data_IF_810409140043
#
_entry.id   IF_810409140043
#
_cell.length_a   1.000
_cell.length_b   1.000
_cell.length_c   1.000
_cell.angle_alpha   90.00
_cell.angle_beta   90.00
_cell.angle_gamma   90.00
#
_symmetry.space_group_name_H-M   'P 1'
#
loop_
_entity.id
_entity.type
_entity.pdbx_description
1 polymer ?
#
# COMPACT_ATOMS: atom_id res chain seq x y z
N UNK A 1 14.76 15.68 -20.43
CA UNK A 1 13.63 14.37 -20.00
C UNK A 1 13.29 15.34 -18.43
N UNK A 2 11.78 16.39 -18.76
CA UNK A 2 10.95 16.36 -17.80
C UNK A 2 10.91 15.40 -16.56
N UNK A 3 11.69 15.69 -15.38
CA UNK A 3 10.93 14.58 -14.35
C UNK A 3 9.37 15.27 -14.24
N UNK A 4 8.77 14.09 -14.78
CA UNK A 4 7.33 14.20 -13.97
C UNK A 4 7.44 13.69 -12.78
N UNK A 5 7.67 14.74 -11.80
CA UNK A 5 7.35 14.65 -10.29
C UNK A 5 5.45 13.74 -10.35
N UNK A 6 6.13 12.17 -10.45
CA UNK A 6 4.54 11.33 -9.81
C UNK A 6 3.83 12.33 -9.17
N UNK A 7 2.59 12.29 -9.31
CA UNK A 7 1.62 13.03 -7.95
C UNK A 7 1.90 12.07 -6.79
N UNK A 8 2.93 12.67 -5.93
CA UNK A 8 2.96 11.91 -4.20
C UNK A 8 1.58 11.89 -4.37
N UNK A 9 1.51 10.53 -4.03
CA UNK A 9 0.45 9.47 -3.33
C UNK A 9 -0.36 10.22 -2.61
N UNK A 10 -1.84 10.69 -2.20
CA UNK A 10 -2.85 11.13 -1.38
C UNK A 10 -3.26 10.11 -0.58
N UNK A 11 -2.17 10.58 0.72
CA UNK A 11 -2.12 9.44 1.38
C UNK A 11 -2.99 9.63 2.44
N UNK A 12 -4.28 10.23 2.17
CA UNK A 12 -5.94 10.30 2.93
C UNK A 12 -6.77 8.87 2.21
N UNK A 13 -6.12 8.76 0.80
CA UNK A 13 -7.12 7.89 0.24
C UNK A 13 -7.29 6.45 0.61
N UNK A 14 -8.34 5.90 0.26
CA UNK A 14 -8.50 4.28 0.75
C UNK A 14 -7.80 3.48 -0.05
N UNK A 15 -7.09 2.84 0.19
CA UNK A 15 -5.98 2.08 -0.78
C UNK A 15 -6.82 0.37 -0.40
N UNK A 16 -6.81 -0.37 -0.97
CA UNK A 16 -7.24 -2.20 -0.86
C UNK A 16 -6.02 -2.98 -1.06
N UNK A 17 -5.86 -3.80 0.19
CA UNK A 17 -4.73 -4.68 0.28
C UNK A 17 -5.44 -6.26 0.62
N UNK A 18 -4.50 -7.10 0.42
CA UNK A 18 -5.12 -8.26 0.61
C UNK A 18 -5.07 -8.87 1.95
N UNK A 19 -6.42 -9.12 2.61
CA UNK A 19 -6.50 -10.35 3.95
C UNK A 19 -7.18 -11.57 3.79
N UNK A 20 -6.31 -12.43 4.52
CA UNK A 20 -6.66 -13.47 4.59
C UNK A 20 -8.24 -13.84 4.99
N UNK A 21 -9.29 -14.68 4.80
CA UNK A 21 -10.60 -14.66 5.10
C UNK A 21 -10.56 -15.62 6.63
N UNK A 22 -9.58 -16.03 6.45
CA UNK A 22 -10.07 -17.32 7.81
C UNK A 22 -9.36 -16.34 9.40
N UNK A 23 -8.32 -15.97 8.75
CA UNK A 23 -7.29 -15.55 9.78
C UNK A 23 -7.64 -13.79 9.73
N UNK A 24 -8.15 -13.14 9.35
CA UNK A 24 -8.17 -11.62 8.54
C UNK A 24 -6.67 -10.95 9.45
N UNK A 25 -5.77 -11.31 8.81
CA UNK A 25 -4.31 -11.28 8.67
C UNK A 25 -4.09 -11.06 7.10
N UNK A 26 -3.36 -9.95 7.04
CA UNK A 26 -2.82 -9.13 5.96
C UNK A 26 -1.77 -9.92 5.07
N UNK A 27 -1.89 -10.15 3.64
CA UNK A 27 -0.68 -10.75 3.17
C UNK A 27 0.15 -9.98 2.60
N UNK A 28 1.73 -10.15 2.72
CA UNK A 28 2.67 -9.42 2.64
C UNK A 28 3.51 -10.63 1.43
N UNK A 29 3.73 -9.79 0.47
CA UNK A 29 4.72 -9.75 -0.84
C UNK A 29 6.08 -9.84 -0.28
N UNK A 30 6.85 -10.62 -0.39
CA UNK A 30 8.48 -10.75 0.07
C UNK A 30 9.34 -10.51 -0.91
N UNK A 31 10.13 -9.39 -1.52
CA UNK A 31 10.85 -8.92 -1.87
C UNK A 31 12.53 -8.29 -1.59
N UNK A 32 13.59 -8.97 -2.00
CA UNK A 32 14.97 -8.63 -1.40
C UNK A 32 15.13 -8.57 -0.03
N UNK A 33 14.44 -9.80 0.69
CA UNK A 33 14.51 -10.24 2.09
C UNK A 33 13.77 -9.13 2.85
N UNK A 34 12.90 -8.23 2.19
CA UNK A 34 11.81 -7.45 3.42
C UNK A 34 10.33 -7.93 2.74
N UNK A 35 9.53 -7.80 3.84
CA UNK A 35 7.88 -8.09 3.53
C UNK A 35 7.42 -6.86 3.49
N UNK A 36 6.64 -7.13 2.17
CA UNK A 36 5.38 -5.20 2.21
C UNK A 36 4.41 -6.25 1.45
N UNK A 37 3.37 -5.07 2.75
CA UNK A 37 1.90 -5.59 2.04
C UNK A 37 1.60 -5.04 0.59
N UNK A 38 1.08 -6.07 -0.13
CA UNK A 38 0.32 -4.93 -1.42
C UNK A 38 -0.48 -4.34 -1.68
N UNK A 39 -0.81 -3.17 -1.87
CA UNK A 39 -1.50 -1.88 -1.96
C UNK A 39 -1.74 -1.56 -3.14
N UNK A 40 -2.92 -0.94 -3.29
CA UNK A 40 -3.52 -0.61 -4.77
C UNK A 40 -4.03 0.66 -4.56
N UNK A 41 -4.15 1.48 -4.98
CA UNK A 41 -5.34 2.65 -5.41
C UNK A 41 -7.01 2.70 -5.67
N UNK A 42 -6.96 1.50 -6.56
CA UNK A 42 -8.46 0.98 -7.04
C UNK A 42 -8.46 0.03 -6.52
N UNK A 43 -9.91 -0.73 -6.31
CA UNK A 43 -10.17 -2.46 -6.29
C UNK A 43 -10.61 -2.97 -7.65
N UNK A 44 -10.46 -2.76 -8.56
CA UNK A 44 -10.43 -3.41 -9.70
C UNK A 44 -9.05 -4.42 -10.23
N UNK A 45 -8.05 -2.85 -9.90
CA UNK A 45 -6.52 -3.90 -10.24
C UNK A 45 -6.18 -4.30 -8.93
N UNK A 46 -6.59 -4.58 -7.64
CA UNK A 46 -6.06 -5.44 -6.39
C UNK A 46 -7.06 -6.29 -6.89
N UNK A 47 -8.48 -6.59 -7.62
CA UNK A 47 -8.91 -7.70 -7.81
C UNK A 47 -8.41 -8.57 -8.99
N UNK A 48 -7.62 -7.62 -10.16
CA UNK A 48 -6.71 -8.59 -10.92
C UNK A 48 -5.72 -9.12 -10.56
N UNK A 49 -5.34 -8.82 -9.59
CA UNK A 49 -3.84 -8.99 -8.83
C UNK A 49 -4.12 -10.25 -7.84
N UNK A 50 -5.22 -10.43 -6.95
CA UNK A 50 -5.82 -11.12 -6.63
C UNK A 50 -6.12 -12.53 -7.26
N UNK A 51 -6.75 -12.38 -8.55
CA UNK A 51 -7.05 -13.46 -9.33
C UNK A 51 -6.44 -13.92 -10.41
N UNK A 52 -4.79 -12.91 -10.57
CA UNK A 52 -3.60 -13.42 -11.36
C UNK A 52 -3.04 -14.36 -10.10
N UNK A 53 -2.83 -14.20 -8.64
CA UNK A 53 -1.76 -14.69 -7.83
C UNK A 53 -2.81 -16.03 -7.01
N UNK A 54 -3.89 -16.53 -7.75
CA UNK A 54 -4.90 -17.77 -7.41
C UNK A 54 -5.65 -17.44 -6.20
N UNK A 55 -5.51 -16.45 -5.73
CA UNK A 55 -5.96 -15.74 -3.77
C UNK A 55 -7.59 -15.98 -4.03
N UNK A 56 -8.21 -15.84 -5.01
CA UNK A 56 -9.40 -15.71 -4.66
C UNK A 56 -10.31 -16.02 -3.95
N UNK A 57 -10.42 -17.44 -3.32
CA UNK A 57 -11.11 -18.22 -2.65
C UNK A 57 -10.40 -18.25 -1.30
N UNK A 58 -8.88 -17.70 -1.30
CA UNK A 58 -8.33 -17.46 0.77
C UNK A 58 -8.56 -16.10 1.02
N UNK A 59 -8.59 -14.70 0.34
CA UNK A 59 -8.15 -13.69 0.40
C UNK A 59 -9.62 -12.80 0.39
N UNK A 60 -9.49 -11.87 1.07
CA UNK A 60 -10.58 -10.49 0.50
C UNK A 60 -9.97 -9.31 0.26
N UNK A 61 -10.51 -8.16 0.24
CA UNK A 61 -9.77 -6.78 -0.31
C UNK A 61 -10.39 -6.12 0.34
N UNK A 62 -9.35 -5.87 1.48
CA UNK A 62 -9.64 -5.05 2.69
C UNK A 62 -9.49 -3.30 2.29
N UNK A 63 -10.20 -2.52 2.07
CA UNK A 63 -10.08 -0.96 1.51
C UNK A 63 -10.32 -0.51 3.26
N UNK A 64 -8.84 0.14 3.57
CA UNK A 64 -8.28 1.05 4.48
C UNK A 64 -7.54 2.41 4.15
N UNK A 65 -7.54 3.64 5.73
CA UNK A 65 -6.60 4.43 5.22
C UNK A 65 -5.82 4.12 5.53
N UNK A 66 -3.94 4.33 4.48
CA UNK A 66 -2.82 3.66 4.76
C UNK A 66 -2.44 4.79 5.49
N UNK A 67 -3.09 5.39 6.68
CA UNK A 67 -2.41 6.09 8.05
C UNK A 67 -3.10 4.88 9.05
N UNK A 68 -3.88 3.83 8.97
CA UNK A 68 -4.50 3.04 9.80
C UNK A 68 -3.87 1.41 9.44
N UNK A 69 -3.23 1.52 8.08
CA UNK A 69 -2.57 -0.14 8.12
C UNK A 69 -1.11 -0.19 9.32
N UNK A 70 -1.40 -1.25 10.02
CA UNK A 70 -0.09 -2.18 10.74
C UNK A 70 1.00 -1.96 10.14
N UNK A 71 1.60 -2.02 8.62
CA UNK A 71 2.69 -2.24 8.09
C UNK A 71 3.40 -1.34 8.24
N UNK A 72 4.83 -1.34 7.94
CA UNK A 72 6.38 -0.39 7.71
C UNK A 72 6.40 -0.41 6.53
N UNK A 73 6.18 -1.27 5.77
CA UNK A 73 6.59 -1.02 3.89
C UNK A 73 5.71 -1.81 3.31
N UNK A 74 5.12 -1.19 2.25
CA UNK A 74 4.46 -0.79 1.16
C UNK A 74 4.84 -1.38 0.08
N UNK A 75 4.53 -2.04 -1.17
CA UNK A 75 4.34 -2.53 -2.47
C UNK A 75 3.07 -1.63 -3.12
N UNK A 76 2.71 -0.37 -3.48
CA UNK A 76 1.78 0.03 -3.84
C UNK A 76 1.97 0.48 -5.74
N UNK A 77 0.90 0.00 -6.24
CA UNK A 77 0.87 -0.33 -7.58
C UNK A 77 2.27 0.10 -8.38
N UNK A 78 3.06 -0.71 -7.79
CA UNK A 78 4.33 -1.52 -8.52
C UNK A 78 5.72 -0.15 -7.95
N UNK A 79 5.28 0.37 -6.90
CA UNK A 79 6.22 0.76 -6.44
C UNK A 79 6.84 0.91 -4.50
N UNK A 80 7.81 0.65 -4.39
CA UNK A 80 8.04 0.32 -2.84
C UNK A 80 8.26 1.78 -1.88
N UNK A 81 7.64 1.63 -1.11
CA UNK A 81 7.22 3.19 0.01
C UNK A 81 7.14 2.58 1.19
N UNK A 82 8.32 3.37 2.36
CA UNK A 82 8.28 2.56 3.41
C UNK A 82 7.30 3.97 4.42
N UNK A 83 7.12 2.89 5.02
CA UNK A 83 6.13 4.45 6.11
C UNK A 83 6.77 5.48 6.41
N UNK A 84 8.03 6.07 6.37
CA UNK A 84 8.31 6.66 6.54
C UNK A 84 7.94 7.90 5.66
N UNK A 85 8.23 7.63 4.21
CA UNK A 85 7.35 8.74 2.77
C UNK A 85 6.30 8.39 3.28
N UNK A 86 5.34 8.42 3.68
CA UNK A 86 3.76 7.81 4.15
C UNK A 86 3.49 8.81 5.20
N UNK A 87 4.12 8.72 6.48
CA UNK A 87 4.35 9.81 7.61
C UNK A 87 4.40 10.83 7.65
N UNK A 88 5.80 11.03 6.54
CA UNK A 88 5.99 12.20 6.91
C UNK A 88 5.46 13.38 6.29
N UNK A 89 4.83 13.62 5.76
CA UNK A 89 3.43 14.35 4.99
C UNK A 89 3.06 15.58 6.35
N UNK A 90 2.60 15.12 7.45
CA UNK A 90 2.41 15.71 8.60
C UNK A 90 3.51 16.42 9.52
N UNK A 91 4.34 16.85 9.06
CA UNK A 91 5.41 17.80 10.02
C UNK A 91 6.53 17.73 9.11
N UNK A 92 6.34 18.52 7.63
CA UNK A 92 7.06 19.40 6.96
C UNK A 92 6.75 21.06 7.91
N UNK A 93 7.05 20.73 9.46
CA UNK A 93 7.65 21.90 10.26
C UNK A 93 8.88 22.76 9.85
N UNK A 94 8.54 23.52 8.85
CA UNK A 94 9.59 24.54 7.92
C UNK A 94 10.22 25.39 9.41
N UNK A 95 11.27 25.31 9.54
CA UNK A 95 12.16 25.88 10.76
C UNK A 95 11.40 27.27 10.32
N UNK A 96 10.87 28.03 11.45
CA UNK A 96 10.46 29.34 11.29
C UNK A 96 11.81 30.21 11.63
N UNK A 97 12.26 31.03 10.21
CA UNK A 97 13.29 31.53 9.41
C UNK A 97 12.90 32.87 9.52
#
# INVERSE_FOLDING_TARGET
>A
MKHELRPMVDLSRRIFTLRHIETGEYICLRQDRTEYVACFSDGDSAGQFREEMGLIEHVDLAPMPLSETPFDHYWLDGEMLGRNALTNNGAASYPAG
#
